data_IF_937613100064
#
_entry.id   IF_937613100064
#
_cell.length_a   1.000
_cell.length_b   1.000
_cell.length_c   1.000
_cell.angle_alpha   90.00
_cell.angle_beta   90.00
_cell.angle_gamma   90.00
#
_symmetry.space_group_name_H-M   'P 1'
#
loop_
_entity.id
_entity.type
_entity.pdbx_description
1 polymer ?
#
# COMPACT_ATOMS: atom_id res chain seq x y z
N UNK A 1 9.90 -11.66 -9.84
CA UNK A 1 8.73 -10.53 -10.82
C UNK A 1 7.99 -10.14 -9.81
N UNK A 2 8.39 -8.43 -9.07
CA UNK A 2 8.11 -8.36 -8.50
C UNK A 2 6.35 -7.85 -8.62
N UNK A 3 5.11 -8.21 -8.11
CA UNK A 3 3.76 -7.94 -8.77
C UNK A 3 3.53 -6.60 -7.72
N UNK A 4 3.08 -5.42 -8.64
CA UNK A 4 2.19 -4.55 -7.74
C UNK A 4 0.90 -4.30 -7.92
N UNK A 5 0.10 -4.47 -6.56
CA UNK A 5 -1.13 -4.29 -6.38
C UNK A 5 -1.61 -2.69 -6.09
N UNK A 6 -2.51 -2.10 -7.35
CA UNK A 6 -3.31 -0.91 -7.03
C UNK A 6 -4.31 -1.00 -6.80
N UNK A 7 -4.66 -0.31 -5.15
CA UNK A 7 -6.10 -0.53 -4.68
C UNK A 7 -6.84 1.13 -5.07
N UNK A 8 -7.32 1.50 -6.25
CA UNK A 8 -8.15 2.76 -6.45
C UNK A 8 -9.20 1.96 -6.35
N UNK A 9 -10.17 3.71 -6.83
CA UNK A 9 -11.62 3.86 -7.03
C UNK A 9 -12.06 5.30 -6.97
N UNK A 10 -12.90 5.14 -7.76
CA UNK A 10 -13.28 6.74 -8.40
C UNK A 10 -14.57 7.68 -7.18
N UNK A 11 -14.65 6.56 -5.91
CA UNK A 11 -15.72 7.40 -5.06
C UNK A 11 -15.18 7.42 -3.78
N UNK A 12 -15.41 7.61 -2.77
CA UNK A 12 -15.36 7.61 -1.43
C UNK A 12 -16.35 6.80 -0.76
N UNK A 13 -16.07 5.88 0.09
CA UNK A 13 -16.72 4.84 0.69
C UNK A 13 -17.60 3.93 -0.10
N UNK A 14 -16.74 4.12 -0.90
CA UNK A 14 -16.33 2.03 -2.02
C UNK A 14 -15.50 0.70 -1.14
N UNK A 15 -15.17 1.39 -0.10
CA UNK A 15 -14.62 -0.19 0.51
C UNK A 15 -12.86 -0.17 0.22
N UNK A 16 -12.47 0.83 -0.71
CA UNK A 16 -10.54 0.66 -0.77
C UNK A 16 -10.04 0.69 0.20
N UNK A 17 -9.63 1.01 1.53
CA UNK A 17 -9.02 0.72 2.49
C UNK A 17 -9.75 -0.31 3.45
N UNK A 18 -10.69 -1.26 3.35
CA UNK A 18 -11.22 -2.31 3.52
C UNK A 18 -10.75 -3.57 2.69
N UNK A 19 -10.45 -3.43 1.24
CA UNK A 19 -9.22 -4.11 0.28
C UNK A 19 -8.38 -4.54 0.79
N UNK A 20 -7.57 -3.29 0.85
CA UNK A 20 -6.36 -3.06 1.50
C UNK A 20 -5.93 -3.53 2.69
N UNK A 21 -6.72 -3.68 3.63
CA UNK A 21 -6.33 -4.00 5.11
C UNK A 21 -6.85 -5.68 4.59
N UNK A 22 -7.83 -6.11 4.61
CA UNK A 22 -7.85 -7.67 3.85
C UNK A 22 -6.71 -8.09 3.13
N UNK A 23 -5.94 -7.50 2.08
CA UNK A 23 -5.38 -7.99 1.31
C UNK A 23 -3.79 -8.29 1.90
N UNK A 24 -3.40 -6.97 2.86
CA UNK A 24 -2.40 -6.58 3.80
C UNK A 24 -2.58 -8.01 4.94
N UNK A 25 -3.69 -8.41 5.76
CA UNK A 25 -3.87 -9.67 6.33
C UNK A 25 -3.79 -11.23 5.88
N UNK A 26 -4.19 -11.06 4.85
CA UNK A 26 -4.23 -12.62 3.46
C UNK A 26 -2.37 -12.14 3.89
N UNK A 27 -1.75 -11.97 3.54
CA UNK A 27 -0.73 -11.89 2.85
C UNK A 27 0.54 -12.20 4.08
N UNK A 28 -0.28 -11.20 5.43
CA UNK A 28 0.79 -11.63 6.30
C UNK A 28 0.14 -13.29 6.97
N UNK A 29 -1.02 -13.49 7.15
CA UNK A 29 -1.72 -14.81 7.63
C UNK A 29 -1.35 -16.47 6.74
N UNK A 30 -0.75 -15.92 5.30
CA UNK A 30 -0.05 -16.53 4.08
C UNK A 30 1.26 -16.33 4.08
N UNK A 31 2.24 -15.89 4.92
CA UNK A 31 3.86 -15.43 5.03
C UNK A 31 4.08 -15.19 3.83
N UNK A 32 2.89 -14.29 2.69
CA UNK A 32 3.49 -13.60 1.76
C UNK A 32 4.32 -12.38 1.77
N UNK A 33 5.63 -12.40 2.26
CA UNK A 33 6.26 -11.01 2.35
C UNK A 33 5.93 -9.95 0.89
N UNK A 34 5.16 -8.41 1.39
CA UNK A 34 5.32 -7.25 0.70
C UNK A 34 5.17 -5.99 1.37
N UNK A 35 5.16 -4.97 0.51
CA UNK A 35 5.77 -4.04 0.74
C UNK A 35 4.12 -3.04 0.55
N UNK A 36 3.84 -2.69 1.91
CA UNK A 36 2.61 -1.87 1.84
C UNK A 36 3.03 -0.04 1.88
N UNK A 37 2.18 0.35 0.75
CA UNK A 37 2.64 1.86 0.57
C UNK A 37 1.43 2.58 0.51
N UNK A 38 1.04 3.53 1.60
CA UNK A 38 -0.21 3.96 1.75
C UNK A 38 -0.68 5.89 1.54
N UNK A 39 -1.09 5.59 0.36
CA UNK A 39 -1.30 6.90 -0.45
C UNK A 39 -2.30 7.85 0.01
N UNK A 40 -3.25 7.29 1.03
CA UNK A 40 -4.31 7.95 1.33
C UNK A 40 -3.94 9.14 2.45
N UNK A 41 -4.59 10.92 2.23
CA UNK A 41 -4.20 11.68 2.69
C UNK A 41 -5.38 11.84 4.55
N UNK A 42 -6.23 11.49 4.16
CA UNK A 42 -7.39 11.87 5.40
C UNK A 42 -7.33 10.78 6.02
N UNK A 43 -7.34 9.18 5.52
CA UNK A 43 -7.36 8.21 6.69
C UNK A 43 -6.75 6.92 6.19
N UNK A 44 -5.04 7.18 6.70
CA UNK A 44 -4.38 6.02 5.87
C UNK A 44 -4.82 4.66 6.00
N UNK A 45 -5.15 4.26 5.27
CA UNK A 45 -5.46 2.52 5.47
C UNK A 45 -4.98 1.50 5.97
N UNK A 46 -2.99 1.49 5.80
CA UNK A 46 -1.82 0.52 6.12
C UNK A 46 -0.86 1.49 6.88
N UNK A 47 -0.57 2.78 7.44
CA UNK A 47 -0.18 3.22 8.26
C UNK A 47 -0.38 2.96 9.39
N UNK A 48 -1.96 3.34 9.75
CA UNK A 48 -2.14 3.10 10.87
C UNK A 48 -2.86 1.69 11.58
N UNK A 49 -2.98 0.60 10.73
CA UNK A 49 -3.01 -0.71 11.38
C UNK A 49 -2.15 -1.53 11.39
N UNK A 50 -1.21 -1.38 10.10
CA UNK A 50 -0.10 -2.58 9.45
C UNK A 50 1.23 -1.65 9.62
N UNK A 51 1.71 -0.97 10.61
CA UNK A 51 2.82 0.02 10.36
C UNK A 51 3.80 -0.72 10.06
N UNK A 52 4.04 -2.45 11.00
CA UNK A 52 5.34 -2.47 10.62
C UNK A 52 5.08 -3.04 9.05
N UNK A 53 4.78 -2.91 8.24
CA UNK A 53 4.63 -3.66 7.00
C UNK A 53 4.14 -2.43 5.75
N UNK A 54 3.88 -0.95 6.30
CA UNK A 54 3.98 0.13 5.50
C UNK A 54 4.53 1.16 5.50
N UNK A 55 5.47 1.47 4.44
CA UNK A 55 6.09 2.67 4.52
C UNK A 55 5.64 3.99 4.53
N UNK A 56 5.35 5.31 5.11
CA UNK A 56 5.04 6.13 4.68
C UNK A 56 5.62 6.75 3.45
N UNK A 57 4.61 6.67 2.38
CA UNK A 57 5.19 7.15 0.94
C UNK A 57 4.45 8.77 0.54
N UNK A 58 4.97 9.97 0.61
CA UNK A 58 4.80 11.30 0.69
C UNK A 58 3.84 11.34 -0.08
N UNK A 59 2.79 11.62 -0.53
CA UNK A 59 1.56 11.80 -1.29
C UNK A 59 2.18 12.81 -2.39
N UNK A 60 2.88 13.79 -2.30
CA UNK A 60 2.54 14.99 -2.74
C UNK A 60 4.26 15.47 -3.37
N UNK A 61 5.39 14.33 -3.18
CA UNK A 61 6.29 14.41 -4.48
C UNK A 61 6.13 13.36 -5.54
N UNK A 62 6.28 13.79 -6.63
CA UNK A 62 6.58 13.24 -7.49
C UNK A 62 7.51 11.76 -8.06
N UNK A 63 8.68 12.54 -7.19
CA UNK A 63 9.62 11.41 -7.15
C UNK A 63 9.32 10.35 -5.99
N UNK A 64 8.30 10.44 -5.08
CA UNK A 64 7.94 9.25 -4.64
C UNK A 64 7.34 8.11 -5.05
N UNK A 65 6.75 8.16 -6.51
CA UNK A 65 6.42 6.98 -7.58
C UNK A 65 7.72 5.67 -7.76
N UNK A 66 8.37 7.14 -8.07
CA UNK A 66 9.93 6.38 -8.34
C UNK A 66 10.26 5.50 -7.27
N UNK A 67 10.43 5.66 -6.21
CA UNK A 67 10.52 4.58 -4.89
C UNK A 67 9.90 3.36 -4.90
N UNK A 68 8.74 3.47 -5.28
CA UNK A 68 7.18 2.23 -5.47
C UNK A 68 8.17 1.16 -6.85
N UNK A 69 8.51 2.17 -7.99
CA UNK A 69 9.28 1.21 -8.87
C UNK A 69 10.63 0.36 -8.48
N UNK A 70 11.53 1.51 -7.92
CA UNK A 70 13.09 1.25 -7.37
C UNK A 70 12.66 -0.47 -6.38
N UNK A 71 11.60 0.05 -5.41
CA UNK A 71 11.40 -0.96 -4.51
C UNK A 71 11.13 -2.45 -5.34
N UNK A 72 10.11 -2.20 -6.15
CA UNK A 72 9.57 -3.36 -6.88
C UNK A 72 10.33 -4.24 -7.87
N UNK A 73 11.71 -3.53 -8.10
CA UNK A 73 12.67 -3.40 -8.82
C UNK A 73 14.33 -4.16 -8.07
N UNK A 74 14.18 -4.03 -6.63
CA UNK A 74 15.13 -4.32 -6.05
C UNK A 74 14.61 -5.93 -5.38
N UNK A 75 13.86 -5.79 -5.46
CA UNK A 75 12.84 -7.32 -4.97
C UNK A 75 12.22 -7.99 -5.89
#
# INVERSE_FOLDING_TARGET
MTTIHLIGGEKGGVGKSVVARVLAQYMIDSNIPFVGFDTDRSHGALLRFYTDYASPTIIDNYHSLDTIIETAEAN
#
